data_IF_742682787570
#
_entry.id   IF_742682787570
#
_cell.length_a   1.000
_cell.length_b   1.000
_cell.length_c   1.000
_cell.angle_alpha   90.00
_cell.angle_beta   90.00
_cell.angle_gamma   90.00
#
_symmetry.space_group_name_H-M   'P 1'
#
loop_
_entity.id
_entity.type
_entity.pdbx_description
1 polymer ?
#
# COMPACT_ATOMS: atom_id res chain seq x y z
N UNK A 1 -18.50 5.13 -1.62
CA UNK A 1 -18.45 5.02 -0.05
C UNK A 1 -17.50 4.58 0.18
N UNK A 2 -17.13 3.54 -0.66
CA UNK A 2 -15.76 2.74 -0.14
C UNK A 2 -14.69 3.64 -0.68
N UNK A 3 -14.66 3.93 -1.82
CA UNK A 3 -13.74 4.99 -2.64
C UNK A 3 -13.18 6.06 -1.73
N UNK A 4 -13.90 7.06 -0.75
CA UNK A 4 -13.52 8.08 0.11
C UNK A 4 -12.37 7.44 1.27
N UNK A 5 -13.14 6.46 1.51
CA UNK A 5 -12.60 5.68 3.08
C UNK A 5 -11.18 5.48 2.75
N UNK A 6 -10.76 4.50 1.34
CA UNK A 6 -9.65 4.38 0.79
C UNK A 6 -8.62 5.14 0.47
N UNK A 7 -9.18 6.36 -0.11
CA UNK A 7 -8.14 6.95 -0.17
C UNK A 7 -7.81 8.15 1.45
N UNK A 8 -8.60 7.94 2.33
CA UNK A 8 -7.79 8.48 3.62
C UNK A 8 -7.07 7.44 4.21
N UNK A 9 -7.46 6.47 4.08
CA UNK A 9 -6.80 5.52 4.68
C UNK A 9 -4.91 5.36 3.98
N UNK A 10 -5.56 5.44 2.55
CA UNK A 10 -4.13 5.75 1.88
C UNK A 10 -2.86 6.92 2.28
N UNK A 11 -3.67 8.18 2.28
CA UNK A 11 -3.11 9.18 2.45
C UNK A 11 -2.56 9.08 3.94
N UNK A 12 -3.09 8.71 4.97
CA UNK A 12 -2.50 8.20 6.30
C UNK A 12 -1.24 7.09 6.52
N UNK A 13 -1.85 5.84 5.49
CA UNK A 13 -1.09 4.64 6.12
C UNK A 13 0.00 4.13 4.79
N UNK A 14 0.21 4.83 3.23
CA UNK A 14 0.47 4.62 2.33
C UNK A 14 2.29 4.04 2.40
N UNK A 15 2.19 5.87 3.32
CA UNK A 15 4.38 5.88 3.06
C UNK A 15 4.63 5.04 4.17
N UNK A 16 4.16 4.82 5.48
CA UNK A 16 4.47 3.56 6.13
C UNK A 16 4.56 2.47 6.03
N UNK A 17 3.19 1.86 5.25
CA UNK A 17 2.99 0.99 4.52
C UNK A 17 4.66 -0.01 3.62
N UNK A 18 4.85 0.76 2.81
CA UNK A 18 5.43 1.19 1.74
C UNK A 18 6.86 0.78 2.30
N UNK A 19 7.41 1.62 3.87
CA UNK A 19 8.33 1.80 4.27
C UNK A 19 8.54 0.25 4.82
N UNK A 20 7.64 0.24 5.59
CA UNK A 20 7.62 -1.32 6.20
C UNK A 20 7.69 -2.67 5.73
N UNK A 21 7.22 -2.62 4.26
CA UNK A 21 7.53 -3.67 2.99
C UNK A 21 8.64 -3.54 2.59
N UNK A 22 9.75 -2.83 2.66
CA UNK A 22 11.17 -2.62 1.90
C UNK A 22 11.89 -2.94 3.39
N UNK A 23 11.67 -2.23 4.76
CA UNK A 23 12.01 -3.12 5.94
C UNK A 23 12.14 -4.65 6.06
N UNK A 24 11.09 -4.64 5.56
CA UNK A 24 10.91 -6.72 5.27
C UNK A 24 11.62 -7.33 4.52
N UNK A 25 12.04 -6.08 3.28
CA UNK A 25 12.34 -6.78 2.29
C UNK A 25 11.43 -7.69 1.06
N UNK A 26 10.33 -7.63 1.23
CA UNK A 26 9.38 -8.15 0.20
C UNK A 26 9.30 -6.63 -0.76
N UNK A 27 9.55 -5.88 -1.01
CA UNK A 27 9.54 -4.92 -2.18
C UNK A 27 11.24 -4.34 -2.17
N UNK A 28 11.30 -3.38 -3.07
CA UNK A 28 12.33 -2.32 -3.71
C UNK A 28 11.77 -1.09 -2.97
N UNK A 29 12.42 0.07 -2.97
CA UNK A 29 12.36 1.31 -2.84
C UNK A 29 11.74 1.58 -4.39
N UNK A 30 12.06 1.37 -5.59
CA UNK A 30 11.69 1.17 -6.92
C UNK A 30 10.08 0.75 -6.91
N UNK A 31 10.13 -0.26 -6.42
CA UNK A 31 8.74 -0.93 -6.79
C UNK A 31 7.44 -0.05 -5.59
N UNK A 32 7.82 0.22 -4.80
CA UNK A 32 7.10 1.05 -4.05
C UNK A 32 6.91 2.83 -4.68
N UNK A 33 7.84 3.22 -5.53
CA UNK A 33 7.87 4.54 -6.39
C UNK A 33 6.95 4.32 -7.63
N UNK A 34 6.93 3.08 -8.38
CA UNK A 34 6.01 2.58 -9.17
C UNK A 34 4.88 1.97 -8.85
N UNK A 35 4.46 1.43 -7.78
CA UNK A 35 3.02 0.99 -7.04
C UNK A 35 2.27 2.41 -6.69
N UNK A 36 2.91 3.22 -6.18
CA UNK A 36 2.31 4.97 -5.60
C UNK A 36 1.92 5.20 -7.30
N UNK A 37 2.99 5.42 -8.26
CA UNK A 37 1.95 5.65 -9.84
C UNK A 37 1.15 5.50 -9.99
N UNK A 38 1.07 4.06 -10.27
CA UNK A 38 -0.32 3.30 -10.81
C UNK A 38 -1.24 3.55 -10.06
N UNK A 39 -1.23 3.86 -8.36
CA UNK A 39 -2.52 4.61 -7.43
C UNK A 39 -2.61 5.96 -8.13
N UNK A 40 -1.67 6.84 -8.63
CA UNK A 40 -2.24 8.45 -9.09
C UNK A 40 -2.52 7.84 -10.64
N UNK A 41 -2.29 7.61 -11.15
CA UNK A 41 -2.76 7.01 -12.66
C UNK A 41 -4.32 6.56 -12.58
N UNK A 42 -4.34 5.29 -12.03
CA UNK A 42 -5.74 4.94 -10.97
C UNK A 42 -6.88 6.59 -10.89
N UNK A 43 -6.38 6.99 -10.07
CA UNK A 43 -7.15 8.57 -9.22
C UNK A 43 -7.17 9.36 -10.80
N UNK A 44 -6.23 9.53 -11.47
CA UNK A 44 -6.33 10.72 -13.00
C UNK A 44 -7.24 10.09 -13.79
N UNK A 45 -7.70 8.77 -13.80
CA UNK A 45 -8.34 7.74 -15.03
C UNK A 45 -9.70 7.70 -14.90
N UNK A 46 -9.91 8.07 -13.29
CA UNK A 46 -11.40 8.18 -12.88
C UNK A 46 -11.87 6.59 -12.60
N UNK A 47 -10.44 5.58 -12.32
CA UNK A 47 -10.61 4.44 -11.53
C UNK A 47 -11.12 4.16 -10.04
N UNK A 48 -11.29 3.12 -9.91
CA UNK A 48 -11.41 2.88 -8.40
C UNK A 48 -10.21 3.22 -7.99
N UNK A 49 -9.90 3.91 -6.66
CA UNK A 49 -9.04 3.96 -5.80
C UNK A 49 -8.46 2.45 -4.79
N UNK A 50 -6.84 2.59 -5.36
CA UNK A 50 -6.19 0.79 -4.74
C UNK A 50 -5.67 1.45 -3.64
N UNK A 51 -5.43 0.78 -2.47
CA UNK A 51 -4.51 0.99 -1.48
C UNK A 51 -3.28 0.31 -2.07
N UNK A 52 -2.21 0.65 -1.75
CA UNK A 52 -0.40 0.44 -2.12
C UNK A 52 -0.45 -1.44 -2.12
N UNK A 53 -1.10 -1.74 -1.06
CA UNK A 53 -0.66 -3.03 -0.54
C UNK A 53 -1.64 -3.80 -1.93
N UNK A 54 -3.03 -3.62 -2.06
CA UNK A 54 -3.70 -4.08 -3.47
C UNK A 54 -2.93 -4.28 -4.46
N UNK A 55 -2.04 -3.15 -4.84
CA UNK A 55 -1.28 -3.28 -5.92
C UNK A 55 -0.10 -3.55 -5.99
N UNK A 56 0.02 -4.10 -5.24
CA UNK A 56 1.95 -4.91 -4.70
C UNK A 56 1.05 -6.59 -4.97
N UNK A 57 -0.16 -7.00 -4.28
CA UNK A 57 -0.41 -8.31 -4.59
C UNK A 57 -1.25 -8.45 -5.82
N UNK A 58 -2.10 -7.20 -7.06
CA UNK A 58 -2.38 -7.48 -8.44
C UNK A 58 -1.18 -7.90 -9.03
N UNK A 59 -0.03 -6.68 -8.44
CA UNK A 59 1.13 -7.12 -9.84
C UNK A 59 2.05 -8.12 -9.07
N UNK A 60 1.66 -8.98 -8.44
CA UNK A 60 2.46 -10.48 -7.87
C UNK A 60 4.00 -10.47 -6.93
N UNK A 61 3.71 -8.70 -6.43
CA UNK A 61 5.07 -8.16 -5.71
C UNK A 61 4.81 -8.90 -4.76
N UNK A 62 3.84 -8.72 -4.05
CA UNK A 62 4.06 -9.08 -2.72
C UNK A 62 2.21 -10.34 -2.44
N UNK A 63 2.77 -11.48 -1.40
CA UNK A 63 1.62 -12.72 -0.81
C UNK A 63 0.76 -12.16 -0.37
N UNK A 64 -0.69 -12.49 -0.07
CA UNK A 64 -1.52 -12.04 0.64
C UNK A 64 -0.62 -12.07 2.57
N UNK A 65 -0.23 -13.26 2.79
CA UNK A 65 0.82 -13.40 3.94
C UNK A 65 1.51 -12.33 4.26
N UNK A 66 2.68 -12.09 3.07
CA UNK A 66 3.87 -10.49 3.49
C UNK A 66 2.77 -9.27 4.01
N UNK A 67 1.48 -9.12 2.89
CA UNK A 67 0.92 -7.84 2.97
C UNK A 67 0.02 -7.92 4.62
N UNK A 68 -0.17 -9.21 5.00
CA UNK A 68 -0.83 -9.51 6.54
C UNK A 68 0.32 -8.61 7.43
N UNK A 69 1.54 -9.50 7.13
CA UNK A 69 2.88 -9.46 8.18
C UNK A 69 3.15 -7.94 8.42
N UNK A 70 3.17 -7.35 7.14
CA UNK A 70 3.29 -5.76 6.98
C UNK A 70 2.18 -4.82 7.44
N UNK A 71 0.81 -4.98 7.75
CA UNK A 71 -0.44 -4.49 8.35
C UNK A 71 -0.27 -5.20 9.64
N UNK A 72 -0.14 -5.88 9.96
CA UNK A 72 0.31 -6.23 11.61
C UNK A 72 1.49 -5.20 12.18
N UNK A 73 2.50 -4.99 11.55
CA UNK A 73 3.40 -4.20 12.34
C UNK A 73 2.94 -2.66 12.01
N UNK A 74 2.29 -2.03 10.80
CA UNK A 74 1.62 -0.91 10.73
C UNK A 74 1.10 -0.54 12.01
N UNK A 75 0.03 -1.62 12.09
CA UNK A 75 -1.29 -1.19 13.56
C UNK A 75 -0.18 -1.42 15.04
N UNK A 76 1.12 -2.17 15.19
CA UNK A 76 1.14 -2.39 16.38
C UNK A 76 2.11 -1.44 16.93
N UNK A 77 2.50 -0.61 15.90
CA UNK A 77 3.25 0.81 16.16
C UNK A 77 2.63 1.98 16.77
N UNK A 78 1.17 2.24 16.67
CA UNK A 78 -0.09 3.12 16.92
C UNK A 78 -0.79 2.80 18.04
N UNK A 79 -0.41 1.61 19.38
CA UNK A 79 -0.45 1.56 20.63
C UNK A 79 0.46 1.88 21.88
N UNK A 80 1.08 2.98 21.13
CA UNK A 80 1.89 3.70 21.99
C UNK A 80 1.62 5.39 22.28
#
# INVERSE_FOLDING_TARGET
MTNEIDKELSQKYCPRFGQIAVEKGYVTSEQVKEAVSEQIDDNIAGRPHRLIGRIFLDNGIMTPQQIEIVLNELFKREKY
#
